data_IF_331958275158
#
_entry.id   IF_331958275158
#
_cell.length_a   1.000
_cell.length_b   1.000
_cell.length_c   1.000
_cell.angle_alpha   90.00
_cell.angle_beta   90.00
_cell.angle_gamma   90.00
#
_symmetry.space_group_name_H-M   'P 1'
#
loop_
_entity.id
_entity.type
_entity.pdbx_description
1 polymer ?
#
# COMPACT_ATOMS: atom_id res chain seq x y z
N UNK A 1 -1.08 26.76 -2.95
CA UNK A 1 -1.29 26.37 -4.38
C UNK A 1 -2.12 25.09 -4.87
N UNK A 2 -3.36 24.79 -5.41
CA UNK A 2 -3.71 24.09 -5.68
C UNK A 2 -2.98 23.18 -6.59
N UNK A 3 -2.14 22.48 -6.45
CA UNK A 3 -1.78 21.55 -7.81
C UNK A 3 -2.22 20.38 -8.44
N UNK A 4 -3.37 20.50 -8.09
CA UNK A 4 -4.30 19.31 -8.63
C UNK A 4 -5.10 20.00 -9.73
N UNK A 5 -5.57 20.98 -9.35
CA UNK A 5 -6.76 21.70 -10.17
C UNK A 5 -5.42 22.53 -11.21
N UNK A 6 -4.49 22.83 -11.08
CA UNK A 6 -3.51 23.47 -11.72
C UNK A 6 -3.13 21.91 -13.37
N UNK A 7 -3.14 20.90 -12.60
CA UNK A 7 -2.39 19.49 -13.78
C UNK A 7 -3.50 18.98 -14.29
N UNK A 8 -4.96 19.18 -14.10
CA UNK A 8 -6.28 18.47 -14.25
C UNK A 8 -6.27 18.81 -15.83
N UNK A 9 -6.90 17.86 -16.61
CA UNK A 9 -6.58 17.86 -17.95
C UNK A 9 -8.51 17.62 -18.54
N UNK A 10 -8.80 18.10 -19.56
CA UNK A 10 -9.89 17.47 -19.99
C UNK A 10 -10.50 16.03 -20.38
N UNK A 11 -9.89 14.85 -20.10
CA UNK A 11 -10.07 13.72 -20.38
C UNK A 11 -10.39 12.90 -18.62
N UNK A 12 -10.80 12.47 -18.62
CA UNK A 12 -11.50 11.88 -16.99
C UNK A 12 -11.63 10.04 -17.95
N UNK A 13 -10.92 9.28 -16.62
CA UNK A 13 -11.38 8.28 -16.60
C UNK A 13 -11.91 7.29 -14.97
N UNK A 14 -13.07 6.85 -15.56
CA UNK A 14 -13.42 5.82 -14.57
C UNK A 14 -12.71 4.50 -14.35
N UNK A 15 -13.15 4.65 -12.83
CA UNK A 15 -12.40 3.32 -12.33
C UNK A 15 -13.42 2.09 -11.63
N UNK A 16 -14.39 1.46 -12.76
CA UNK A 16 -14.77 0.16 -12.36
C UNK A 16 -14.15 -1.01 -12.34
N UNK A 17 -13.83 -1.11 -10.85
CA UNK A 17 -12.71 -2.53 -10.56
C UNK A 17 -13.95 -3.02 -9.46
N UNK A 18 -13.92 -4.26 -10.04
CA UNK A 18 -14.13 -5.33 -9.11
C UNK A 18 -13.95 -5.35 -7.38
N UNK A 19 -14.87 -5.68 -6.53
CA UNK A 19 -14.58 -5.91 -5.67
C UNK A 19 -13.22 -7.00 -5.32
N UNK A 20 -12.08 -6.64 -4.71
CA UNK A 20 -10.68 -7.42 -4.25
C UNK A 20 -11.06 -8.12 -3.38
N UNK A 21 -10.01 -9.20 -3.05
CA UNK A 21 -9.81 -10.14 -1.81
C UNK A 21 -9.55 -9.63 -0.40
N UNK A 22 -10.29 -9.84 0.89
CA UNK A 22 -10.15 -9.64 1.88
C UNK A 22 -9.77 -10.79 2.25
N UNK A 23 -8.65 -10.22 3.22
CA UNK A 23 -8.26 -11.24 4.68
C UNK A 23 -9.19 -11.67 5.47
N UNK A 24 -9.53 -12.98 5.85
CA UNK A 24 -10.17 -13.53 6.68
C UNK A 24 -9.86 -13.48 8.14
N UNK A 25 -10.27 -12.76 9.32
CA UNK A 25 -9.07 -12.19 10.50
C UNK A 25 -10.54 -12.30 11.56
N UNK A 26 -10.12 -12.58 12.74
CA UNK A 26 -10.78 -12.09 13.90
C UNK A 26 -10.49 -10.82 14.79
N UNK A 27 -11.45 -9.81 14.62
CA UNK A 27 -11.45 -8.68 14.53
C UNK A 27 -10.89 -8.51 16.16
N UNK A 28 -9.58 -7.34 16.34
CA UNK A 28 -9.32 -7.40 17.68
C UNK A 28 -10.06 -6.60 18.55
N UNK A 29 -10.32 -6.94 20.04
CA UNK A 29 -10.98 -6.16 21.22
C UNK A 29 -10.19 -5.63 21.66
N UNK A 30 -11.04 -4.34 22.29
CA UNK A 30 -10.62 -2.88 22.61
C UNK A 30 -9.72 -1.98 21.87
N UNK A 31 -10.19 -2.02 20.19
CA UNK A 31 -9.22 -0.98 19.80
C UNK A 31 -7.65 -1.26 19.64
N UNK A 32 -6.96 -2.62 20.15
CA UNK A 32 -5.82 -2.59 20.26
C UNK A 32 -5.60 -2.94 18.99
N UNK A 33 -4.20 -2.16 18.50
CA UNK A 33 -3.30 -2.20 17.72
C UNK A 33 -2.08 -3.08 17.41
N UNK A 34 -1.59 -3.40 16.66
CA UNK A 34 -0.69 -4.64 16.75
C UNK A 34 0.02 -3.52 15.81
N UNK A 35 1.54 -3.60 16.29
CA UNK A 35 3.05 -3.11 14.97
C UNK A 35 3.68 -4.01 15.37
N UNK A 36 4.26 -4.55 14.08
CA UNK A 36 4.81 -5.49 13.67
C UNK A 36 6.10 -4.68 12.75
N UNK A 37 7.61 -4.36 13.36
CA UNK A 37 8.07 -3.68 12.43
C UNK A 37 8.99 -4.95 11.89
N UNK A 38 9.28 -4.89 10.71
CA UNK A 38 10.56 -5.63 10.32
C UNK A 38 11.54 -4.98 9.33
N UNK A 39 12.79 -5.22 10.45
CA UNK A 39 13.89 -4.18 9.84
C UNK A 39 14.61 -5.16 9.07
N UNK A 40 15.51 -5.15 7.77
CA UNK A 40 16.63 -5.29 6.69
C UNK A 40 17.60 -4.60 6.32
N UNK A 41 18.07 -4.84 6.13
CA UNK A 41 19.50 -4.00 5.40
C UNK A 41 18.90 -3.51 3.88
N UNK A 42 18.88 -1.94 3.67
CA UNK A 42 18.77 -1.22 3.02
C UNK A 42 19.45 -1.58 1.47
N UNK A 43 20.65 -2.27 1.66
CA UNK A 43 21.48 -2.39 0.37
C UNK A 43 21.18 -3.26 -0.04
N UNK A 44 20.81 -4.69 0.90
CA UNK A 44 20.62 -5.84 0.57
C UNK A 44 19.57 -6.04 -0.35
N UNK A 45 18.31 -5.45 -0.07
CA UNK A 45 16.73 -5.33 -0.51
C UNK A 45 16.76 -4.30 -1.36
N UNK A 46 17.58 -3.65 -1.84
CA UNK A 46 17.72 -2.82 -3.06
C UNK A 46 18.51 -3.32 -4.19
N UNK A 47 20.19 -4.04 -3.57
CA UNK A 47 20.51 -5.40 -4.61
C UNK A 47 19.45 -6.46 -5.30
N UNK A 48 18.70 -6.68 -4.17
CA UNK A 48 17.98 -7.36 -4.66
C UNK A 48 16.30 -7.35 -5.69
N UNK A 49 16.25 -6.33 -5.13
CA UNK A 49 15.15 -5.41 -6.00
C UNK A 49 16.07 -5.35 -7.96
N UNK A 50 17.48 -4.42 -7.53
CA UNK A 50 18.11 -4.14 -9.28
C UNK A 50 18.57 -5.71 -9.53
N UNK A 51 19.01 -6.66 -9.11
CA UNK A 51 19.12 -8.11 -9.80
C UNK A 51 18.17 -8.33 -10.41
N UNK A 52 16.78 -7.84 -10.38
CA UNK A 52 15.46 -8.76 -11.23
C UNK A 52 15.34 -7.14 -12.03
N UNK A 53 15.72 -6.23 -11.98
CA UNK A 53 15.51 -4.90 -12.88
C UNK A 53 14.55 -4.17 -12.85
N UNK A 54 14.28 -3.74 -11.26
CA UNK A 54 12.99 -3.33 -10.84
C UNK A 54 13.32 -2.12 -9.64
N UNK A 55 12.62 -1.84 -9.53
CA UNK A 55 12.79 -0.52 -8.44
C UNK A 55 12.11 -1.40 -6.81
N UNK A 56 12.92 -0.90 -5.67
CA UNK A 56 12.26 -1.72 -4.68
C UNK A 56 10.74 -1.36 -4.34
N UNK A 57 9.99 -0.32 -5.13
CA UNK A 57 8.78 -0.32 -4.61
C UNK A 57 7.84 -1.35 -5.55
N UNK A 58 8.33 -1.92 -6.48
CA UNK A 58 7.77 -2.72 -7.08
C UNK A 58 8.74 -4.44 -6.97
N UNK A 59 9.28 -4.20 -6.21
CA UNK A 59 9.78 -5.81 -5.77
C UNK A 59 9.06 -6.28 -4.25
N UNK A 60 8.89 -5.25 -3.73
CA UNK A 60 8.08 -5.28 -2.20
C UNK A 60 6.49 -5.25 -2.71
N UNK A 61 6.21 -4.82 -3.62
CA UNK A 61 4.59 -4.88 -4.03
C UNK A 61 4.55 -6.29 -4.82
N UNK A 62 5.42 -6.79 -4.94
CA UNK A 62 5.31 -8.10 -5.65
C UNK A 62 5.55 -9.29 -4.81
N UNK A 63 6.21 -8.98 -3.92
CA UNK A 63 6.78 -9.74 -2.24
C UNK A 63 4.99 -9.82 -1.83
N UNK A 64 5.10 -8.63 -1.86
CA UNK A 64 3.12 -8.62 -0.98
C UNK A 64 1.94 -9.29 -2.03
N UNK A 65 2.23 -9.39 -3.15
CA UNK A 65 1.06 -9.50 -3.29
C UNK A 65 1.15 -10.80 -3.77
N UNK A 66 2.49 -11.84 -3.64
CA UNK A 66 2.49 -13.37 -3.97
C UNK A 66 2.15 -13.79 -2.16
N UNK A 67 2.42 -12.98 -1.07
CA UNK A 67 1.76 -13.19 0.18
C UNK A 67 0.30 -13.53 0.31
N UNK A 68 -0.58 -12.00 -0.47
CA UNK A 68 -1.39 -12.43 -0.22
C UNK A 68 -2.36 -13.41 -1.15
N UNK A 69 -1.90 -13.77 -2.36
CA UNK A 69 -1.66 -15.05 -3.13
C UNK A 69 -2.13 -16.48 -2.44
N UNK A 70 -1.35 -16.88 -1.66
CA UNK A 70 -1.26 -17.33 -0.56
C UNK A 70 -1.94 -17.33 0.53
N UNK A 71 -2.40 -16.32 0.94
CA UNK A 71 -3.63 -16.28 2.02
C UNK A 71 -4.37 -16.57 1.57
N UNK A 72 -5.05 -16.20 0.29
CA UNK A 72 -6.47 -16.03 -0.54
C UNK A 72 -6.17 -18.09 -0.76
N UNK A 73 -5.57 -18.38 -0.98
CA UNK A 73 -5.47 -19.85 -1.63
C UNK A 73 -5.79 -20.81 -0.45
N UNK A 74 -5.06 -20.17 0.91
CA UNK A 74 -5.52 -21.12 2.25
C UNK A 74 -6.93 -20.94 2.74
N UNK A 75 -7.39 -19.44 2.61
CA UNK A 75 -8.65 -19.33 3.21
C UNK A 75 -9.65 -19.33 1.87
N UNK A 76 -9.34 -19.50 0.70
CA UNK A 76 -10.28 -19.73 -0.59
C UNK A 76 -9.74 -20.79 -1.52
N UNK A 77 -9.65 -22.14 -1.28
CA UNK A 77 -9.24 -23.08 -2.26
C UNK A 77 -9.74 -23.22 -3.33
N UNK A 78 -10.94 -23.18 -3.47
CA UNK A 78 -11.98 -22.90 -4.90
C UNK A 78 -11.83 -21.54 -5.74
N UNK A 79 -10.66 -22.01 -6.57
CA UNK A 79 -10.53 -20.57 -7.34
C UNK A 79 -11.17 -20.12 -8.47
N UNK A 80 -12.57 -20.45 -8.34
CA UNK A 80 -13.76 -20.02 -8.92
C UNK A 80 -14.27 -18.71 -7.81
N UNK A 81 -13.99 -18.95 -6.84
CA UNK A 81 -14.41 -18.23 -5.63
C UNK A 81 -13.73 -17.25 -5.60
N UNK A 82 -12.52 -17.07 -5.60
CA UNK A 82 -11.02 -16.27 -5.41
C UNK A 82 -11.70 -14.67 -6.04
N UNK A 83 -10.88 -13.52 -5.74
CA UNK A 83 -11.04 -12.48 -6.32
C UNK A 83 -9.96 -12.09 -6.59
N UNK A 84 -9.79 -11.24 -7.52
CA UNK A 84 -8.65 -10.10 -7.88
C UNK A 84 -8.03 -9.81 -6.40
N UNK A 85 -6.43 -9.94 -6.36
CA UNK A 85 -5.99 -9.12 -5.55
C UNK A 85 -4.53 -8.17 -5.64
N UNK A 86 -5.38 -6.77 -4.86
CA UNK A 86 -4.77 -5.67 -5.82
C UNK A 86 -4.40 -4.68 -4.37
N UNK A 87 -3.15 -4.28 -4.40
CA UNK A 87 -2.16 -3.40 -2.83
C UNK A 87 -2.38 -1.65 -3.86
N UNK A 88 -2.29 -0.96 -3.17
CA UNK A 88 -2.75 0.28 -2.78
C UNK A 88 -0.95 0.85 -2.96
N UNK A 89 -0.89 1.56 -4.07
CA UNK A 89 0.82 2.02 -3.82
C UNK A 89 0.46 3.62 -4.52
N UNK A 90 0.92 4.24 -3.53
CA UNK A 90 0.95 6.12 -3.15
C UNK A 90 2.11 6.38 -4.08
N UNK A 91 2.08 7.28 -5.21
CA UNK A 91 3.07 7.75 -6.21
C UNK A 91 2.71 9.13 -5.86
N UNK A 92 4.33 9.48 -5.65
CA UNK A 92 4.57 11.17 -5.55
C UNK A 92 4.18 12.23 -6.22
N UNK A 93 3.47 12.68 -7.29
CA UNK A 93 3.13 13.58 -8.18
C UNK A 93 4.18 14.62 -8.43
N UNK A 94 4.89 14.96 -7.56
CA UNK A 94 5.80 15.89 -7.57
C UNK A 94 7.30 15.47 -8.41
N UNK A 95 7.35 14.16 -8.77
CA UNK A 95 8.25 14.15 -9.09
C UNK A 95 8.28 13.96 -10.93
N UNK A 96 6.81 13.94 -11.56
CA UNK A 96 6.14 14.11 -12.65
C UNK A 96 5.71 15.63 -12.79
N UNK A 97 4.72 15.99 -11.58
CA UNK A 97 4.23 17.23 -11.75
C UNK A 97 5.05 18.57 -11.07
N UNK A 98 6.22 19.49 -11.11
CA UNK A 98 6.60 20.38 -10.74
C UNK A 98 5.25 20.74 -9.79
N UNK A 99 6.02 21.35 -8.26
CA UNK A 99 4.73 21.83 -7.42
C UNK A 99 5.09 22.06 -5.83
N UNK A 100 5.42 23.70 -5.82
CA UNK A 100 5.92 24.10 -4.45
C UNK A 100 5.30 24.22 -3.06
N UNK A 101 3.77 23.19 -3.16
CA UNK A 101 2.48 23.20 -2.83
C UNK A 101 3.13 22.41 -1.54
N UNK A 102 2.81 22.39 -0.11
CA UNK A 102 3.21 21.34 0.84
C UNK A 102 2.12 20.78 0.94
N UNK A 103 1.07 20.39 0.91
CA UNK A 103 -0.47 19.99 0.57
C UNK A 103 0.10 18.75 0.11
N UNK A 104 -1.02 17.62 0.54
CA UNK A 104 -0.88 16.22 0.04
C UNK A 104 -0.38 16.08 -1.32
N UNK A 105 0.11 15.98 -2.09
CA UNK A 105 0.42 15.76 -3.33
C UNK A 105 0.43 14.24 -4.64
N UNK A 106 -0.24 13.37 -3.46
CA UNK A 106 -0.10 11.98 -4.20
C UNK A 106 -1.35 11.33 -4.48
N UNK A 107 -1.05 10.68 -5.93
CA UNK A 107 -2.01 9.55 -6.58
C UNK A 107 -2.03 8.29 -5.65
N UNK A 108 -3.05 7.36 -6.02
CA UNK A 108 -2.17 6.26 -5.85
C UNK A 108 -2.97 4.74 -7.01
N UNK A 109 -1.99 3.89 -7.23
CA UNK A 109 -2.22 3.16 -8.31
C UNK A 109 -2.57 1.84 -7.46
N UNK A 110 -3.28 0.99 -8.42
CA UNK A 110 -3.56 -0.31 -7.50
C UNK A 110 -3.31 -1.31 -9.16
N UNK A 111 -2.04 -1.89 -8.40
CA UNK A 111 -1.20 -2.82 -9.55
C UNK A 111 -1.88 -3.89 -8.82
N UNK A 112 -2.16 -5.28 -9.61
CA UNK A 112 -3.22 -6.43 -9.20
C UNK A 112 -2.27 -7.30 -10.12
N UNK A 113 -2.89 -8.78 -9.27
CA UNK A 113 -2.63 -10.02 -9.86
C UNK A 113 -4.82 -10.83 -10.12
N UNK A 114 -4.74 -11.46 -10.95
CA UNK A 114 -6.52 -11.97 -10.62
C UNK A 114 -5.86 -14.03 -10.80
N UNK A 115 -5.76 -14.46 -9.37
CA UNK A 115 -5.61 -16.03 -9.36
C UNK A 115 -6.62 -16.71 -9.93
N UNK A 116 -7.60 -16.33 -10.43
CA UNK A 116 -8.51 -17.25 -10.80
C UNK A 116 -7.98 -17.90 -12.11
N UNK A 117 -6.36 -17.02 -12.49
CA UNK A 117 -6.17 -17.10 -14.15
C UNK A 117 -4.87 -18.39 -14.18
N UNK A 118 -4.85 -18.71 -12.56
CA UNK A 118 -3.62 -19.55 -12.09
C UNK A 118 -3.32 -19.34 -10.91
N UNK A 119 -2.04 -19.92 -10.54
CA UNK A 119 -1.62 -19.45 -9.58
C UNK A 119 0.27 -18.99 -10.18
N UNK A 120 0.26 -17.55 -9.01
CA UNK A 120 1.67 -16.41 -10.02
C UNK A 120 2.73 -17.12 -9.44
N UNK A 121 3.89 -17.19 -10.22
CA UNK A 121 5.10 -17.16 -9.37
C UNK A 121 5.99 -15.88 -9.37
N UNK A 122 6.80 -16.13 -8.28
CA UNK A 122 7.32 -14.01 -8.35
C UNK A 122 7.56 -13.77 -9.30
N UNK A 123 8.37 -14.42 -10.13
CA UNK A 123 8.84 -13.45 -11.80
C UNK A 123 7.70 -13.27 -12.45
N UNK A 124 6.36 -13.72 -12.57
CA UNK A 124 5.45 -13.95 -13.31
C UNK A 124 4.63 -11.97 -12.60
N UNK A 125 4.62 -12.35 -11.26
CA UNK A 125 4.20 -10.93 -10.50
C UNK A 125 4.83 -9.54 -10.47
N UNK A 126 6.14 -10.19 -10.74
CA UNK A 126 7.32 -8.83 -10.42
C UNK A 126 7.12 -8.17 -12.17
N UNK A 127 7.21 -8.83 -12.84
CA UNK A 127 7.05 -8.73 -14.70
C UNK A 127 5.86 -7.97 -14.93
N UNK A 128 4.59 -8.47 -14.09
CA UNK A 128 2.90 -7.93 -14.47
C UNK A 128 3.29 -6.44 -13.69
N UNK A 129 3.09 -6.25 -12.31
CA UNK A 129 3.60 -5.26 -11.24
C UNK A 129 4.40 -4.46 -12.09
N UNK A 130 5.89 -4.80 -12.82
CA UNK A 130 6.67 -3.54 -13.50
C UNK A 130 6.15 -2.78 -14.80
N UNK A 131 5.38 -3.51 -15.66
CA UNK A 131 4.30 -2.83 -16.68
C UNK A 131 3.17 -2.29 -16.20
N UNK A 132 2.24 -2.89 -15.23
CA UNK A 132 1.18 -2.23 -14.55
C UNK A 132 2.11 -0.81 -14.33
N UNK A 133 2.52 -0.97 -13.35
CA UNK A 133 3.64 0.89 -12.96
C UNK A 133 3.73 1.50 -14.17
N UNK A 134 4.52 0.94 -14.62
CA UNK A 134 5.29 1.97 -16.66
C UNK A 134 3.95 2.45 -17.29
N UNK A 135 2.90 1.82 -17.27
CA UNK A 135 1.66 2.36 -17.97
C UNK A 135 1.08 3.22 -16.71
N UNK A 136 0.79 2.87 -15.91
CA UNK A 136 0.08 3.79 -14.92
C UNK A 136 0.55 4.95 -14.26
N UNK A 137 2.22 5.05 -13.91
CA UNK A 137 2.51 6.25 -13.56
C UNK A 137 3.37 6.91 -14.62
N UNK A 138 2.56 7.53 -15.66
CA UNK A 138 2.21 8.57 -16.87
C UNK A 138 2.00 10.08 -16.73
N UNK A 139 2.55 11.05 -16.91
CA UNK A 139 1.82 12.45 -17.24
C UNK A 139 0.33 12.13 -17.52
N UNK A 140 0.04 11.53 -18.86
CA UNK A 140 -0.94 11.11 -19.00
C UNK A 140 -2.10 10.70 -18.33
N UNK A 141 -1.51 9.20 -17.96
CA UNK A 141 -2.61 8.39 -17.32
C UNK A 141 -2.62 9.18 -15.75
N UNK A 142 -1.87 9.76 -15.13
CA UNK A 142 -1.93 10.32 -13.42
C UNK A 142 -3.11 11.80 -14.14
N UNK A 143 -3.12 12.24 -15.03
CA UNK A 143 -3.84 13.16 -15.18
C UNK A 143 -5.19 12.71 -15.69
N UNK A 144 -5.30 11.98 -16.68
CA UNK A 144 -6.49 11.16 -16.57
C UNK A 144 -7.51 10.73 -15.64
N UNK A 145 -6.97 10.21 -14.65
CA UNK A 145 -7.28 9.81 -13.42
C UNK A 145 -7.49 10.31 -12.34
N UNK A 146 -6.65 11.65 -12.09
CA UNK A 146 -7.22 12.36 -10.73
C UNK A 146 -8.03 13.36 -11.74
N UNK A 147 -8.28 13.87 -12.83
CA UNK A 147 -8.92 14.76 -12.75
C UNK A 147 -10.89 14.56 -12.97
N UNK A 148 -11.13 13.41 -12.87
CA UNK A 148 -12.29 13.40 -12.37
C UNK A 148 -12.56 13.91 -10.87
N UNK A 149 -11.64 14.13 -9.94
CA UNK A 149 -11.98 14.39 -8.27
C UNK A 149 -11.98 15.75 -8.71
N UNK A 150 -11.19 16.29 -9.38
CA UNK A 150 -11.04 17.90 -9.51
C UNK A 150 -12.24 18.54 -10.38
N UNK A 151 -12.52 17.51 -11.34
CA UNK A 151 -14.26 18.16 -11.69
C UNK A 151 -15.43 18.31 -11.10
N UNK A 152 -15.63 16.79 -10.15
CA UNK A 152 -16.21 16.98 -9.00
C UNK A 152 -16.14 18.41 -7.83
N UNK A 153 -14.91 18.47 -7.81
CA UNK A 153 -14.90 19.95 -6.26
C UNK A 153 -15.15 21.17 -7.40
N UNK A 154 -14.85 21.19 -8.69
CA UNK A 154 -15.29 22.59 -9.27
C UNK A 154 -16.99 22.48 -9.87
N UNK A 155 -17.66 20.79 -9.69
CA UNK A 155 -19.16 21.09 -9.72
C UNK A 155 -19.65 22.38 -8.85
N UNK A 156 -20.44 23.17 -9.67
CA UNK A 156 -21.66 24.41 -9.00
C UNK A 156 -22.41 23.18 -7.99
N UNK A 157 -23.01 22.30 -8.31
CA UNK A 157 -24.12 21.67 -7.80
C UNK A 157 -23.34 20.91 -6.38
N UNK A 158 -22.22 20.49 -6.39
CA UNK A 158 -21.53 19.90 -5.10
C UNK A 158 -20.71 20.96 -4.48
N UNK A 159 -20.70 22.18 -4.52
CA UNK A 159 -20.14 23.52 -3.97
C UNK A 159 -21.14 24.26 -3.03
N UNK A 160 -22.75 24.31 -3.77
CA UNK A 160 -23.52 25.03 -3.16
C UNK A 160 -24.28 23.37 -1.95
N UNK A 161 -24.36 22.08 -2.04
CA UNK A 161 -24.59 21.28 -1.41
C UNK A 161 -24.26 21.32 -0.14
N UNK A 162 -25.80 21.67 0.48
CA UNK A 162 -25.42 21.55 2.33
C UNK A 162 -23.88 20.11 3.17
N UNK A 163 -23.50 20.94 3.86
CA UNK A 163 -22.25 19.71 4.44
C UNK A 163 -22.58 18.62 4.65
N UNK A 164 -24.33 18.65 5.28
CA UNK A 164 -24.68 16.70 5.69
C UNK A 164 -25.09 16.08 4.75
N UNK A 165 -25.50 16.86 3.65
CA UNK A 165 -25.71 15.99 2.47
C UNK A 165 -24.42 15.67 1.72
N UNK A 166 -23.72 16.62 1.44
CA UNK A 166 -22.25 16.11 1.26
C UNK A 166 -21.61 15.30 1.45
N UNK A 167 -21.74 15.38 2.96
CA UNK A 167 -20.91 13.32 3.92
C UNK A 167 -21.83 12.79 3.62
N UNK A 168 -23.32 12.23 3.28
CA UNK A 168 -23.88 11.19 3.64
C UNK A 168 -23.41 11.00 1.68
N UNK A 169 -23.39 11.81 0.96
CA UNK A 169 -23.10 11.28 -0.29
C UNK A 169 -21.52 10.59 -0.61
N UNK A 170 -20.93 11.32 0.18
CA UNK A 170 -19.23 10.85 -0.03
C UNK A 170 -19.31 9.63 1.05
N UNK A 171 -19.87 9.38 1.88
CA UNK A 171 -19.48 8.26 2.70
C UNK A 171 -20.03 7.13 1.76
N UNK A 172 -21.28 7.11 0.68
CA UNK A 172 -21.75 6.35 -0.03
C UNK A 172 -20.87 5.64 -1.05
N UNK A 173 -20.18 6.99 -1.58
CA UNK A 173 -19.65 6.69 -2.80
C UNK A 173 -17.93 6.13 -1.96
N UNK A 174 -17.69 6.40 -1.06
CA UNK A 174 -16.39 5.68 0.12
C UNK A 174 -16.39 4.30 0.27
N UNK A 175 -17.73 4.21 0.28
CA UNK A 175 -18.59 2.56 1.17
C UNK A 175 -18.67 1.77 -0.32
N UNK A 176 -18.54 2.56 -1.83
CA UNK A 176 -18.75 1.25 -2.42
C UNK A 176 -17.45 1.14 -3.42
N UNK A 177 -17.08 2.40 -3.72
CA UNK A 177 -15.42 2.66 -4.25
C UNK A 177 -14.90 2.32 -3.62
N UNK A 178 -14.01 3.07 -2.74
CA UNK A 178 -13.13 3.86 -2.30
C UNK A 178 -12.55 1.88 -1.59
N UNK A 179 -13.02 1.53 -0.56
CA UNK A 179 -12.68 0.11 0.33
C UNK A 179 -12.86 -1.25 -0.39
N UNK A 180 -14.12 -1.32 -1.24
CA UNK A 180 -14.28 -2.69 -1.71
C UNK A 180 -12.71 -3.19 -2.88
N UNK A 181 -12.19 -2.06 -3.34
CA UNK A 181 -11.53 -2.35 -4.73
C UNK A 181 -10.37 -2.84 -4.47
N UNK A 182 -9.27 -3.00 -3.39
CA UNK A 182 -8.06 -3.42 -2.68
C UNK A 182 -8.27 -3.84 -1.17
N UNK A 183 -7.07 -4.43 -1.34
CA UNK A 183 -6.82 -5.04 0.06
C UNK A 183 -6.06 -4.66 1.21
N UNK A 184 -5.08 -3.99 0.80
CA UNK A 184 -4.13 -3.39 1.76
C UNK A 184 -3.53 -2.25 0.87
N UNK A 185 -2.80 -0.87 2.18
CA UNK A 185 -1.98 -0.44 1.34
C UNK A 185 -0.69 -0.43 1.95
N UNK A 186 0.14 -0.18 0.74
CA UNK A 186 1.74 -0.47 1.24
C UNK A 186 2.32 0.53 0.40
N UNK A 187 2.65 1.91 1.36
CA UNK A 187 3.42 3.19 1.21
C UNK A 187 4.64 3.13 1.36
N UNK A 188 5.66 3.68 0.35
CA UNK A 188 6.98 3.93 0.66
C UNK A 188 7.40 5.27 0.49
N UNK A 189 8.05 5.87 1.94
CA UNK A 189 8.37 6.85 1.67
C UNK A 189 10.14 7.16 1.36
N UNK A 190 10.24 5.99 0.32
CA UNK A 190 12.13 6.11 0.32
C UNK A 190 13.40 6.27 1.40
N UNK A 191 14.08 6.64 1.41
CA UNK A 191 15.40 6.86 2.09
C UNK A 191 15.07 8.39 2.46
N UNK A 192 15.03 8.64 4.21
CA UNK A 192 14.70 9.80 4.68
C UNK A 192 16.13 10.42 4.92
N UNK A 193 16.17 11.76 4.64
CA UNK A 193 17.41 12.54 4.86
C UNK A 193 16.99 13.49 5.70
N UNK A 194 17.94 13.41 6.67
CA UNK A 194 18.02 14.69 8.01
C UNK A 194 19.36 15.30 7.97
N UNK A 195 19.27 16.49 8.53
CA UNK A 195 20.46 17.57 8.68
C UNK A 195 21.71 16.90 9.25
N UNK A 196 22.79 17.07 8.98
CA UNK A 196 24.10 16.42 9.48
C UNK A 196 23.80 16.81 10.95
N UNK A 197 23.45 17.88 11.28
CA UNK A 197 23.34 18.18 12.93
C UNK A 197 22.52 17.80 13.31
N UNK A 198 21.62 16.95 12.98
CA UNK A 198 20.28 16.14 13.77
C UNK A 198 21.04 14.75 13.71
N UNK A 199 21.78 14.04 12.62
CA UNK A 199 21.97 12.94 12.60
C UNK A 199 22.44 12.29 13.62
N UNK A 200 23.18 12.89 14.33
CA UNK A 200 23.66 11.97 16.05
C UNK A 200 22.50 11.73 17.31
N UNK A 201 21.23 12.62 16.84
CA UNK A 201 20.17 12.37 17.71
C UNK A 201 18.78 11.70 17.15
N UNK A 202 18.97 11.66 16.10
CA UNK A 202 17.67 10.59 15.33
C UNK A 202 18.42 9.22 15.16
N UNK A 203 18.07 8.42 15.92
CA UNK A 203 19.09 7.19 15.59
C UNK A 203 17.55 5.91 14.57
N UNK A 204 16.49 6.47 14.93
CA UNK A 204 15.30 5.64 14.04
C UNK A 204 14.63 6.65 13.24
N UNK A 205 13.41 6.09 12.29
CA UNK A 205 12.38 6.26 12.26
C UNK A 205 11.24 5.41 11.87
N UNK A 206 10.05 5.22 12.39
CA UNK A 206 8.97 4.80 11.83
C UNK A 206 7.99 5.62 11.17
N UNK A 207 7.30 4.82 10.24
CA UNK A 207 6.28 5.22 9.23
C UNK A 207 5.07 4.34 9.23
N UNK A 208 3.62 4.68 10.27
CA UNK A 208 2.93 3.87 10.32
C UNK A 208 1.33 4.61 9.84
N UNK A 209 0.96 3.60 9.23
CA UNK A 209 -0.23 4.06 8.22
C UNK A 209 -1.42 3.24 9.54
N UNK A 210 -2.56 4.49 9.69
CA UNK A 210 -3.54 3.92 10.06
C UNK A 210 -4.34 2.40 9.69
N UNK A 211 -5.29 2.04 10.59
CA UNK A 211 -5.98 1.07 10.14
C UNK A 211 -7.18 1.54 9.33
N UNK A 212 -8.14 0.90 8.65
CA UNK A 212 -9.49 1.34 8.56
C UNK A 212 -10.69 0.08 8.42
N UNK A 213 -11.72 0.45 8.76
CA UNK A 213 -12.30 -0.31 8.87
C UNK A 213 -12.89 -1.59 7.94
N UNK A 214 -12.39 -1.83 6.53
CA UNK A 214 -12.47 -2.53 5.83
C UNK A 214 -10.97 -2.99 5.30
N UNK A 215 -9.88 -2.34 5.41
CA UNK A 215 -8.70 -3.00 5.89
C UNK A 215 -7.72 -3.14 7.21
N UNK A 216 -8.02 -3.99 7.53
CA UNK A 216 -7.26 -3.93 8.96
C UNK A 216 -5.81 -3.98 8.84
N UNK A 217 -5.51 -4.11 8.18
CA UNK A 217 -3.43 -4.60 7.81
C UNK A 217 -2.99 -3.26 6.99
N UNK A 218 -2.72 -2.69 7.50
CA UNK A 218 -1.63 -1.67 6.08
C UNK A 218 -0.44 -1.66 6.36
N UNK A 219 0.96 -0.93 5.76
CA UNK A 219 2.56 -1.51 5.67
C UNK A 219 2.82 0.12 5.28
N UNK A 220 3.17 0.16 6.20
CA UNK A 220 4.22 1.74 5.82
C UNK A 220 5.60 1.74 5.46
N UNK A 221 6.63 1.81 4.64
CA UNK A 221 7.83 1.53 4.74
C UNK A 221 8.36 2.80 4.16
N UNK A 222 10.21 2.74 4.94
CA UNK A 222 10.79 3.88 4.78
C UNK A 222 12.30 3.22 5.24
N UNK A 223 13.55 4.40 4.44
CA UNK A 223 14.71 3.32 4.87
C UNK A 223 15.24 4.61 5.44
N UNK A 224 16.32 3.92 6.68
CA UNK A 224 17.17 5.35 7.08
C UNK A 224 18.16 4.57 7.88
N UNK A 225 19.67 5.50 7.49
CA UNK A 225 21.05 5.17 8.14
C UNK A 225 21.06 3.64 7.91
N UNK A 226 21.02 3.42 6.28
CA UNK A 226 21.44 1.52 5.92
C UNK A 226 20.31 1.27 6.00
N UNK A 227 19.47 0.80 6.88
CA UNK A 227 17.82 0.07 7.31
C UNK A 227 16.98 0.61 6.57
N UNK A 228 15.78 -0.63 5.90
CA UNK A 228 14.51 -0.90 5.90
C UNK A 228 14.04 -1.24 6.60
N UNK A 229 13.08 -0.16 6.98
CA UNK A 229 11.91 -0.37 8.06
C UNK A 229 10.63 -0.65 7.45
N UNK A 230 10.01 -1.88 7.55
CA UNK A 230 8.58 -2.22 6.89
C UNK A 230 7.38 -2.30 8.47
N UNK A 231 6.55 -1.14 8.32
CA UNK A 231 5.73 -0.94 9.64
C UNK A 231 4.42 -1.64 9.70
N UNK A 232 3.99 -2.60 10.01
CA UNK A 232 2.75 -3.46 9.87
C UNK A 232 1.83 -2.76 10.81
N UNK A 233 0.83 -2.30 10.68
CA UNK A 233 -0.51 -2.40 11.85
C UNK A 233 -1.26 -2.86 11.48
N UNK A 234 -1.95 -3.57 11.91
CA UNK A 234 -3.12 -4.46 12.16
C UNK A 234 -3.97 -4.29 13.53
N UNK A 235 -5.82 -4.60 13.55
CA UNK A 235 -6.05 -4.39 14.40
C UNK A 235 -7.36 -6.12 14.39
N UNK A 236 -6.19 -6.85 13.64
CA UNK A 236 -6.37 -8.18 13.64
C UNK A 236 -6.03 -8.99 14.78
N UNK A 237 -6.40 -10.47 15.86
CA UNK A 237 -5.83 -11.22 16.59
C UNK A 237 -4.37 -11.86 15.20
N UNK A 238 -4.67 -12.04 14.76
CA UNK A 238 -3.86 -13.03 13.89
C UNK A 238 -3.16 -12.14 13.01
N UNK A 239 -1.61 -12.79 13.03
CA UNK A 239 -0.79 -12.06 12.38
C UNK A 239 -0.44 -12.37 10.83
N UNK A 240 -1.94 -12.79 10.29
CA UNK A 240 -1.59 -13.44 8.64
C UNK A 240 -0.84 -13.10 8.08
N UNK A 241 -1.45 -11.69 7.56
CA UNK A 241 -0.34 -11.21 6.79
C UNK A 241 1.60 -11.06 6.86
N UNK A 242 1.94 -10.41 8.40
CA UNK A 242 3.06 -10.59 8.22
C UNK A 242 3.74 -11.80 8.53
N UNK A 243 2.98 -12.79 9.05
CA UNK A 243 3.65 -14.03 9.18
C UNK A 243 4.29 -14.61 7.09
N UNK A 244 2.95 -14.74 6.39
CA UNK A 244 3.22 -14.74 5.08
C UNK A 244 4.04 -14.01 4.32
N UNK A 245 4.18 -12.76 4.81
CA UNK A 245 4.76 -11.90 3.76
C UNK A 245 6.70 -12.16 4.52
N UNK A 246 6.66 -12.27 5.45
CA UNK A 246 8.03 -12.63 6.37
C UNK A 246 8.73 -14.18 5.22
N UNK A 247 7.81 -15.22 5.69
CA UNK A 247 8.11 -16.20 4.89
C UNK A 247 8.66 -16.07 3.12
N UNK A 248 7.94 -14.99 2.25
CA UNK A 248 7.85 -14.34 1.63
C UNK A 248 9.44 -14.13 0.86
N UNK A 249 9.92 -13.22 1.68
CA UNK A 249 11.00 -12.57 2.00
C UNK A 249 11.95 -12.95 2.22
N UNK A 250 11.87 -14.24 3.36
CA UNK A 250 12.86 -15.61 3.87
C UNK A 250 13.90 -16.18 2.61
N UNK A 251 12.12 -16.56 1.43
CA UNK A 251 12.49 -17.24 0.17
C UNK A 251 13.31 -17.04 -0.70
N UNK A 252 13.31 -15.19 -0.56
CA UNK A 252 13.76 -14.24 -1.64
C UNK A 252 15.59 -13.86 -1.10
N UNK A 253 15.41 -14.74 -0.24
CA UNK A 253 16.77 -14.37 0.72
C UNK A 253 17.34 -13.05 1.60
N UNK A 254 15.99 -12.94 1.72
CA UNK A 254 16.46 -11.08 2.17
C UNK A 254 16.43 -11.77 3.95
N UNK A 255 17.33 -11.20 5.01
CA UNK A 255 17.55 -11.45 5.98
C UNK A 255 16.29 -10.52 6.85
N UNK A 256 15.86 -10.80 7.64
CA UNK A 256 14.66 -9.89 8.37
C UNK A 256 14.64 -10.30 10.12
N UNK A 257 14.81 -8.64 10.81
CA UNK A 257 14.80 -8.70 11.74
C UNK A 257 13.31 -8.39 12.66
N UNK A 258 12.55 -8.94 13.51
CA UNK A 258 11.22 -8.82 13.49
C UNK A 258 11.43 -8.08 14.99
N UNK A 259 10.73 -6.98 15.17
CA UNK A 259 9.73 -6.38 16.60
C UNK A 259 8.67 -6.49 16.31
N UNK A 260 7.78 -6.71 17.43
CA UNK A 260 5.97 -6.00 17.42
C UNK A 260 5.78 -5.52 19.27
N UNK A 261 4.90 -4.86 18.85
CA UNK A 261 4.40 -4.32 20.60
C UNK A 261 3.62 -5.43 21.07
N UNK A 262 2.84 -6.48 20.43
CA UNK A 262 2.59 -7.36 21.37
C UNK A 262 3.48 -8.36 22.42
N UNK A 263 2.54 -8.55 23.37
CA UNK A 263 3.29 -8.98 24.47
C UNK A 263 3.38 -10.88 24.36
N UNK A 264 4.55 -10.74 23.74
CA UNK A 264 4.96 -12.39 23.72
C UNK A 264 4.76 -12.91 25.03
N UNK A 265 3.95 -13.71 24.87
CA UNK A 265 3.70 -14.76 25.90
C UNK A 265 4.74 -15.50 25.92
N UNK A 266 5.83 -15.45 26.93
CA UNK A 266 7.48 -15.93 26.97
C UNK A 266 6.55 -16.66 28.11
N UNK A 267 6.23 -17.55 28.11
CA UNK A 267 5.96 -18.84 28.65
C UNK A 267 7.47 -19.42 29.23
N UNK A 268 7.75 -18.80 30.72
CA UNK A 268 8.59 -18.77 31.13
C UNK A 268 9.01 -20.41 31.53
N UNK A 269 9.30 -21.23 30.54
CA UNK A 269 9.84 -22.59 30.94
C UNK A 269 10.93 -23.01 31.33
N UNK A 270 10.75 -23.13 32.64
CA UNK A 270 11.85 -23.71 33.81
C UNK A 270 12.41 -24.93 33.51
#
# INVERSE_FOLDING_TARGET
EDSFSKNAGSVSVSRNASTAFKIHYTPERDDFRHLTTFILDSNAALAAAKSCGVSLTVYLTSAMLLALQRIQDEQTPDKRRQKPIRVVVPVNLRRLFPSRTLRNFVHVIMPEIDPRMGDYEFSEILTSVKHQLGLLVTKKNLCAMFTPNVNAERSPLLRVMPLFLKNIAMKLVYDTVGERTNCLNLSNLGDIKVPDAMRRYVTRFDFILGVQATKPNNCGVLSYNGKLYMNFIRNTVEPVLEFQFYQVLRELGLHVKVESNGAGNISDSN
#
